data_IF_837207638351
#
_entry.id   IF_837207638351
#
_cell.length_a   1.000
_cell.length_b   1.000
_cell.length_c   1.000
_cell.angle_alpha   90.00
_cell.angle_beta   90.00
_cell.angle_gamma   90.00
#
_symmetry.space_group_name_H-M   'P 1'
#
loop_
_entity.id
_entity.type
_entity.pdbx_description
1 polymer ?
#
# COMPACT_ATOMS: atom_id res chain seq x y z
N UNK A 1 25.02 8.23 -14.29
CA UNK A 1 25.47 9.11 -15.27
C UNK A 1 24.91 10.39 -15.48
N UNK A 2 23.79 10.29 -14.82
CA UNK A 2 23.35 11.89 -15.02
C UNK A 2 24.29 13.44 -14.25
N UNK A 3 25.22 12.77 -13.38
CA UNK A 3 26.05 13.09 -12.34
C UNK A 3 27.27 14.00 -12.91
N UNK A 4 27.83 13.46 -14.57
CA UNK A 4 28.89 13.67 -15.26
C UNK A 4 27.98 15.34 -15.95
N UNK A 5 27.16 15.84 -15.95
CA UNK A 5 26.58 16.64 -16.68
C UNK A 5 26.14 17.92 -15.63
N UNK A 6 26.45 17.95 -14.03
CA UNK A 6 25.79 17.96 -12.91
C UNK A 6 26.54 19.52 -12.83
N UNK A 7 25.76 20.81 -12.81
CA UNK A 7 26.60 21.92 -12.75
C UNK A 7 26.24 22.74 -11.32
N UNK A 8 27.14 22.49 -10.65
CA UNK A 8 26.95 22.75 -9.07
C UNK A 8 26.25 24.21 -8.56
N UNK A 9 26.72 25.36 -9.64
CA UNK A 9 25.81 26.46 -9.59
C UNK A 9 24.56 26.65 -9.64
N UNK A 10 23.48 25.59 -9.65
CA UNK A 10 22.13 25.06 -9.74
C UNK A 10 21.58 24.94 -8.01
N UNK A 11 22.66 24.22 -7.52
CA UNK A 11 22.62 24.35 -6.21
C UNK A 11 22.76 25.35 -5.14
N UNK A 12 23.13 26.77 -5.70
CA UNK A 12 23.41 27.92 -4.84
C UNK A 12 22.23 28.72 -4.04
N UNK A 13 21.20 28.29 -4.97
CA UNK A 13 19.66 28.54 -3.60
C UNK A 13 18.94 26.90 -4.15
N UNK A 14 19.14 26.30 -2.65
CA UNK A 14 19.20 24.99 -2.70
C UNK A 14 17.47 24.50 -1.62
N UNK A 15 16.85 25.81 -1.15
CA UNK A 15 15.73 26.20 -0.35
C UNK A 15 14.82 26.96 -1.35
N UNK A 16 14.40 27.52 -2.47
CA UNK A 16 14.07 28.79 -2.72
C UNK A 16 12.44 29.00 -2.57
N UNK A 17 11.81 27.84 -2.32
CA UNK A 17 10.20 28.20 -1.35
C UNK A 17 10.13 27.77 -0.35
N UNK A 18 11.85 27.43 0.60
CA UNK A 18 11.81 27.16 2.27
C UNK A 18 11.22 26.26 2.47
N UNK A 19 10.56 25.73 3.40
CA UNK A 19 10.06 24.44 4.40
C UNK A 19 8.93 23.96 3.82
N UNK A 20 8.14 25.32 3.37
CA UNK A 20 6.66 25.10 3.01
C UNK A 20 6.37 24.51 1.63
N UNK A 21 7.94 24.72 0.77
CA UNK A 21 7.78 23.82 -0.46
C UNK A 21 8.47 22.48 -0.39
N UNK A 22 9.73 21.96 0.53
CA UNK A 22 9.41 20.93 0.97
C UNK A 22 8.56 19.95 1.70
N UNK A 23 7.45 20.31 1.81
CA UNK A 23 6.59 19.63 2.65
C UNK A 23 5.38 19.80 1.41
N UNK A 24 5.02 20.72 0.98
CA UNK A 24 4.19 20.91 0.13
C UNK A 24 4.89 19.38 -1.57
N UNK A 25 5.81 19.49 -1.74
CA UNK A 25 6.60 18.97 -2.42
C UNK A 25 6.62 17.79 -2.27
N UNK A 26 6.72 16.60 -0.93
CA UNK A 26 6.88 15.83 -0.45
C UNK A 26 5.55 14.88 -0.34
N UNK A 27 4.54 15.82 -0.32
CA UNK A 27 2.95 15.07 -0.67
C UNK A 27 2.62 14.30 -2.22
N UNK A 28 3.35 15.44 -2.81
CA UNK A 28 3.40 15.07 -4.46
C UNK A 28 4.14 13.72 -5.18
N UNK A 29 5.42 13.79 -4.32
CA UNK A 29 6.22 12.91 -4.28
C UNK A 29 5.90 11.43 -3.81
N UNK A 30 4.67 11.41 -2.84
CA UNK A 30 4.26 9.99 -2.35
C UNK A 30 3.54 9.22 -3.19
N UNK A 31 3.16 9.64 -4.36
CA UNK A 31 2.64 8.97 -5.35
C UNK A 31 3.60 7.89 -6.20
N UNK A 32 4.56 8.69 -5.73
CA UNK A 32 6.04 7.81 -6.96
C UNK A 32 6.31 6.66 -5.82
N UNK A 33 6.21 6.17 -4.84
CA UNK A 33 5.80 5.72 -3.47
C UNK A 33 4.94 4.20 -3.69
N UNK A 34 4.07 4.14 -4.22
CA UNK A 34 3.25 3.42 -4.72
C UNK A 34 3.49 2.47 -5.45
N UNK A 35 2.82 1.31 -4.82
CA UNK A 35 3.34 -0.25 -5.48
C UNK A 35 3.90 -1.13 -4.18
N UNK A 36 4.48 -0.64 -3.32
CA UNK A 36 5.75 -1.86 -2.85
C UNK A 36 4.14 -2.58 -2.33
N UNK A 37 2.71 -2.61 -2.30
CA UNK A 37 1.66 -3.39 -1.41
C UNK A 37 0.94 -4.20 -2.08
N UNK A 38 1.82 -3.75 -3.60
CA UNK A 38 1.21 -5.06 -4.66
C UNK A 38 2.54 -6.71 -4.61
N UNK A 39 3.45 -5.90 -3.58
CA UNK A 39 4.17 -7.67 -3.46
C UNK A 39 3.22 -8.26 -2.24
N UNK A 40 2.70 -7.82 -1.25
CA UNK A 40 1.77 -8.52 -0.41
C UNK A 40 0.92 -9.10 -1.13
N UNK A 41 0.54 -9.18 -2.52
CA UNK A 41 -0.07 -10.04 -3.07
C UNK A 41 0.23 -11.16 -3.40
N UNK A 42 1.46 -11.43 -3.80
CA UNK A 42 2.29 -12.59 -3.96
C UNK A 42 2.58 -13.47 -2.57
N UNK A 43 2.28 -13.21 -1.27
CA UNK A 43 2.48 -14.25 -0.38
C UNK A 43 2.73 -16.08 -0.77
N UNK A 44 1.09 -15.68 -1.39
CA UNK A 44 0.74 -17.47 -1.65
C UNK A 44 2.08 -17.84 -2.62
N UNK A 45 2.93 -17.37 -3.32
CA UNK A 45 4.16 -17.81 -4.14
C UNK A 45 5.23 -17.68 -3.61
N UNK A 46 5.33 -17.25 -2.11
CA UNK A 46 6.86 -17.13 -1.43
C UNK A 46 6.59 -18.30 -0.45
N UNK A 47 7.87 -18.78 -0.44
CA UNK A 47 8.46 -19.99 0.10
C UNK A 47 8.09 -20.00 2.28
N UNK A 48 8.57 -18.49 2.01
CA UNK A 48 8.37 -17.78 3.68
C UNK A 48 7.66 -16.77 3.99
N UNK A 49 6.28 -16.62 2.92
CA UNK A 49 5.55 -15.53 2.69
C UNK A 49 5.68 -14.40 4.53
N UNK A 50 5.75 -14.88 5.62
CA UNK A 50 5.35 -14.17 6.90
C UNK A 50 6.96 -13.61 7.20
N UNK A 51 8.16 -14.02 6.21
CA UNK A 51 9.33 -13.21 6.43
C UNK A 51 9.95 -12.78 5.03
N UNK A 52 9.74 -13.17 4.21
CA UNK A 52 9.98 -12.99 3.22
C UNK A 52 9.93 -11.75 2.50
N UNK A 53 7.78 -11.60 2.31
CA UNK A 53 7.09 -10.26 1.75
C UNK A 53 7.93 -8.90 2.32
N UNK A 54 7.51 -9.02 4.22
CA UNK A 54 8.37 -8.16 4.89
C UNK A 54 9.67 -7.62 4.29
N UNK A 55 10.50 -8.24 4.43
CA UNK A 55 12.05 -7.45 3.64
C UNK A 55 11.80 -7.85 2.50
N UNK A 56 11.53 -7.99 1.37
CA UNK A 56 11.46 -8.14 0.25
C UNK A 56 10.29 -6.24 0.01
N UNK A 57 9.40 -5.79 0.96
CA UNK A 57 9.20 -4.61 1.16
C UNK A 57 9.96 -3.08 1.95
N UNK A 58 10.66 -3.52 2.35
CA UNK A 58 12.01 -2.90 3.01
C UNK A 58 12.80 -3.08 2.03
N UNK A 59 13.60 -3.69 1.68
CA UNK A 59 14.33 -3.68 0.44
C UNK A 59 14.52 -2.93 -0.53
N UNK A 60 12.80 -3.26 -1.26
CA UNK A 60 12.32 -2.22 -2.26
C UNK A 60 12.08 -0.68 -2.23
N UNK A 61 11.19 -0.08 -1.29
CA UNK A 61 11.43 0.72 -0.87
C UNK A 61 12.53 1.35 -0.44
N UNK A 62 13.24 0.84 0.30
CA UNK A 62 14.69 1.37 0.52
C UNK A 62 15.31 1.56 -0.50
N UNK A 63 15.55 0.55 -1.51
CA UNK A 63 16.01 0.68 -2.81
C UNK A 63 15.75 2.01 -3.52
N UNK A 64 14.35 1.84 -4.29
CA UNK A 64 13.99 2.91 -4.35
C UNK A 64 13.86 4.43 -3.89
N UNK A 65 13.83 4.66 -2.80
CA UNK A 65 14.04 5.79 -2.07
C UNK A 65 15.63 6.45 -2.57
N UNK A 66 16.50 5.24 -2.50
CA UNK A 66 18.21 6.17 -2.41
C UNK A 66 17.88 6.29 -3.86
N UNK A 67 17.42 5.56 -5.16
CA UNK A 67 17.25 5.81 -6.66
C UNK A 67 16.29 7.09 -6.67
N UNK A 68 15.77 7.47 -6.21
CA UNK A 68 14.62 8.57 -6.29
C UNK A 68 15.55 9.69 -5.64
N UNK A 69 16.18 10.08 -4.51
CA UNK A 69 17.14 10.82 -4.18
C UNK A 69 18.22 11.44 -5.04
N UNK A 70 18.71 10.28 -5.31
CA UNK A 70 19.66 10.25 -6.14
C UNK A 70 19.44 10.53 -8.05
N UNK A 71 18.46 10.34 -8.18
CA UNK A 71 17.41 11.07 -9.40
C UNK A 71 17.31 12.51 -9.21
N UNK A 72 16.50 12.86 -8.26
CA UNK A 72 16.51 14.12 -7.92
C UNK A 72 17.45 15.01 -7.86
N UNK A 73 18.40 14.95 -7.07
CA UNK A 73 19.81 15.14 -7.42
C UNK A 73 20.70 15.12 -9.10
N UNK A 74 20.41 14.29 -9.49
CA UNK A 74 21.00 14.32 -10.24
C UNK A 74 20.44 15.76 -11.57
N UNK A 75 18.72 15.26 -11.46
CA UNK A 75 17.97 16.23 -12.61
C UNK A 75 18.43 17.86 -11.91
N UNK A 76 17.99 18.16 -10.37
CA UNK A 76 18.26 19.39 -10.11
C UNK A 76 19.76 20.15 -10.74
N UNK A 77 20.65 18.88 -10.73
CA UNK A 77 22.13 19.39 -11.09
C UNK A 77 22.23 19.17 -12.01
N UNK A 78 21.47 19.17 -13.57
CA UNK A 78 21.68 19.09 -14.88
C UNK A 78 20.79 20.50 -15.10
N UNK A 79 19.86 21.14 -14.80
CA UNK A 79 18.54 22.14 -15.01
C UNK A 79 18.43 22.63 -14.11
N UNK A 80 18.72 24.11 -13.87
CA UNK A 80 17.84 24.98 -13.16
C UNK A 80 16.35 24.38 -12.74
N UNK A 81 16.12 24.45 -11.50
CA UNK A 81 14.75 24.24 -10.65
C UNK A 81 13.57 24.91 -11.76
N UNK A 82 13.59 25.76 -12.18
CA UNK A 82 12.99 26.58 -12.62
C UNK A 82 12.16 26.69 -14.00
N UNK A 83 13.08 25.96 -14.35
CA UNK A 83 13.08 25.28 -16.28
C UNK A 83 12.88 23.84 -16.20
N UNK A 84 12.39 22.75 -15.36
CA UNK A 84 12.44 21.51 -15.42
C UNK A 84 11.15 20.98 -15.61
N UNK A 85 10.92 20.75 -17.02
CA UNK A 85 9.64 20.07 -17.40
C UNK A 85 8.57 19.20 -16.76
N UNK A 86 7.23 19.77 -16.61
CA UNK A 86 6.25 18.70 -15.62
C UNK A 86 6.00 17.55 -16.19
N UNK A 87 6.24 17.28 -17.83
CA UNK A 87 5.72 16.20 -18.38
C UNK A 87 6.82 14.90 -18.56
N UNK A 88 8.19 15.69 -18.98
CA UNK A 88 9.58 14.82 -19.71
C UNK A 88 10.31 15.49 -18.68
N UNK A 89 10.76 15.59 -17.70
CA UNK A 89 11.61 16.32 -16.54
C UNK A 89 13.14 15.51 -17.13
N UNK A 90 13.09 14.27 -17.15
CA UNK A 90 14.52 13.65 -17.64
C UNK A 90 15.09 13.96 -19.15
N UNK A 91 14.20 13.92 -19.72
CA UNK A 91 14.07 13.66 -21.30
C UNK A 91 14.64 14.91 -21.57
N UNK A 92 14.11 15.80 -21.54
CA UNK A 92 14.14 17.36 -21.83
C UNK A 92 15.44 18.05 -20.77
N UNK A 93 15.86 17.36 -19.50
CA UNK A 93 16.85 17.36 -19.08
C UNK A 93 18.17 16.93 -19.83
N UNK A 94 18.46 16.14 -20.32
CA UNK A 94 19.67 15.18 -21.21
C UNK A 94 19.59 15.89 -22.73
N UNK A 95 18.21 16.71 -23.70
CA UNK A 95 18.27 17.09 -24.60
C UNK A 95 19.03 18.50 -24.35
N UNK A 96 18.76 19.15 -23.43
CA UNK A 96 19.04 20.37 -23.16
C UNK A 96 20.84 20.23 -23.43
N UNK A 97 21.63 19.17 -22.82
CA UNK A 97 22.91 18.61 -22.68
C UNK A 97 23.34 18.11 -24.12
N UNK A 98 22.48 17.78 -25.24
CA UNK A 98 23.21 16.98 -26.46
C UNK A 98 23.04 15.46 -26.16
N UNK A 99 22.78 15.11 -25.23
CA UNK A 99 22.57 13.75 -25.25
C UNK A 99 21.00 13.02 -25.74
N UNK A 100 20.94 13.00 -26.54
CA UNK A 100 19.76 12.52 -27.66
C UNK A 100 19.47 10.84 -26.94
N UNK A 101 20.80 10.26 -27.57
CA UNK A 101 20.08 8.66 -27.14
C UNK A 101 19.92 8.79 -25.79
N UNK A 102 19.94 9.36 -24.86
CA UNK A 102 19.10 9.08 -23.33
C UNK A 102 18.02 9.74 -23.62
N UNK A 103 17.11 10.49 -24.05
CA UNK A 103 16.29 11.53 -24.22
C UNK A 103 15.42 10.41 -24.89
N UNK A 104 15.81 9.91 -25.84
CA UNK A 104 14.85 8.86 -26.66
C UNK A 104 14.77 7.20 -25.56
N UNK A 105 15.56 7.10 -24.72
CA UNK A 105 14.92 6.05 -23.78
C UNK A 105 13.85 6.20 -22.63
N UNK A 106 14.27 7.63 -22.40
CA UNK A 106 13.30 8.21 -21.55
C UNK A 106 11.97 9.31 -21.85
N UNK A 107 12.20 9.18 -23.07
CA UNK A 107 10.45 10.25 -23.79
C UNK A 107 9.75 9.28 -23.53
N UNK A 108 8.60 9.97 -23.10
CA UNK A 108 7.50 9.41 -23.24
C UNK A 108 7.34 9.19 -24.76
N UNK A 109 6.19 8.38 -25.53
CA UNK A 109 5.45 8.50 -26.51
C UNK A 109 4.83 9.91 -27.37
N UNK A 110 5.40 10.63 -27.28
CA UNK A 110 5.32 11.83 -28.07
C UNK A 110 4.77 12.13 -29.71
N UNK A 111 3.25 12.27 -29.70
CA UNK A 111 3.05 11.28 -30.93
C UNK A 111 3.22 12.70 -32.22
N UNK A 112 3.31 13.87 -31.87
CA UNK A 112 3.59 14.95 -32.70
C UNK A 112 4.97 15.17 -33.23
N UNK A 113 5.93 14.10 -32.92
CA UNK A 113 7.74 15.06 -33.34
C UNK A 113 8.31 13.54 -33.50
N UNK A 114 7.98 12.68 -32.69
CA UNK A 114 9.00 11.60 -33.25
C UNK A 114 8.35 10.12 -33.27
N UNK A 115 8.41 9.98 -34.94
CA UNK A 115 7.74 8.42 -34.94
C UNK A 115 8.21 7.19 -34.67
N UNK A 116 9.51 7.25 -33.93
CA UNK A 116 10.20 6.11 -33.71
C UNK A 116 9.56 5.42 -31.73
N UNK A 117 8.90 6.45 -31.46
CA UNK A 117 8.99 6.39 -29.93
C UNK A 117 7.22 5.64 -29.99
N UNK A 118 7.08 4.52 -30.26
CA UNK A 118 6.05 3.58 -30.12
C UNK A 118 5.65 3.13 -28.98
N UNK A 119 7.04 2.93 -28.15
CA UNK A 119 6.76 2.38 -26.82
C UNK A 119 6.76 2.73 -25.44
N UNK A 120 6.02 3.21 -24.45
CA UNK A 120 6.16 3.95 -23.03
C UNK A 120 7.81 2.94 -22.74
N UNK A 121 8.04 4.16 -22.27
CA UNK A 121 9.25 3.58 -21.19
C UNK A 121 9.30 2.29 -20.18
N UNK A 122 9.91 1.16 -21.10
CA UNK A 122 10.11 -0.05 -20.06
C UNK A 122 9.82 0.02 -18.27
N UNK A 123 10.03 0.68 -18.04
CA UNK A 123 9.66 0.80 -16.77
C UNK A 123 8.14 1.31 -16.06
N UNK A 124 7.75 1.95 -17.06
CA UNK A 124 6.02 2.09 -17.66
C UNK A 124 5.29 0.77 -17.77
N UNK A 125 5.93 0.12 -18.70
CA UNK A 125 5.82 -1.25 -19.16
C UNK A 125 5.15 -2.16 -17.98
N UNK A 126 7.01 -2.39 -17.56
CA UNK A 126 6.55 -2.95 -16.01
C UNK A 126 5.71 -2.59 -15.25
N UNK A 127 5.48 -1.09 -14.61
CA UNK A 127 3.99 -0.95 -13.37
C UNK A 127 2.92 -1.27 -13.81
N UNK A 128 2.42 -1.39 -14.97
CA UNK A 128 1.10 -1.68 -15.86
C UNK A 128 0.66 -3.30 -15.12
N UNK A 129 1.87 -3.61 -15.96
CA UNK A 129 2.07 -5.21 -15.26
C UNK A 129 1.92 -5.90 -14.23
N UNK A 130 2.74 -5.05 -13.58
CA UNK A 130 2.47 -5.62 -11.95
C UNK A 130 1.15 -5.48 -11.53
N UNK A 131 0.90 -3.72 -11.53
CA UNK A 131 -0.87 -3.11 -11.19
C UNK A 131 -1.92 -4.38 -11.42
N UNK A 132 -1.60 -4.69 -12.65
CA UNK A 132 -2.98 -5.91 -13.22
C UNK A 132 -2.74 -7.35 -12.89
N UNK A 133 -1.20 -7.40 -12.93
CA UNK A 133 -1.39 -8.94 -11.62
C UNK A 133 -2.21 -8.82 -10.21
N UNK A 134 -1.81 -7.88 -9.61
CA UNK A 134 -2.08 -7.26 -8.29
C UNK A 134 -3.54 -7.51 -8.25
N UNK A 135 -4.34 -6.56 -9.05
CA UNK A 135 -5.49 -6.48 -9.25
C UNK A 135 -6.48 -8.02 -9.72
N UNK A 136 -5.93 -8.50 -10.63
CA UNK A 136 -6.63 -9.42 -10.86
C UNK A 136 -6.78 -11.01 -9.26
N UNK A 137 -5.45 -11.00 -8.92
CA UNK A 137 -5.37 -11.98 -8.05
C UNK A 137 -6.46 -11.05 -6.88
N UNK A 138 -6.34 -10.19 -6.53
CA UNK A 138 -7.20 -9.92 -5.25
C UNK A 138 -8.87 -10.05 -5.90
N UNK A 139 -9.30 -9.76 -6.67
CA UNK A 139 -10.83 -10.07 -7.49
C UNK A 139 -11.00 -11.75 -7.39
N UNK A 140 -9.99 -12.77 -6.88
CA UNK A 140 -10.19 -14.17 -7.18
C UNK A 140 -10.54 -13.82 -5.76
N UNK A 141 -9.33 -13.28 -4.59
CA UNK A 141 -9.56 -14.04 -3.44
C UNK A 141 -10.97 -13.26 -3.35
N UNK A 142 -11.60 -12.23 -3.69
CA UNK A 142 -12.85 -11.50 -3.46
C UNK A 142 -14.12 -12.32 -3.48
N UNK A 143 -13.64 -12.65 -4.97
CA UNK A 143 -14.49 -13.56 -5.43
C UNK A 143 -15.01 -15.10 -4.69
N UNK A 144 -13.63 -15.89 -4.40
CA UNK A 144 -13.80 -16.88 -3.14
C UNK A 144 -14.45 -16.40 -2.30
N UNK A 145 -14.53 -15.34 -1.46
CA UNK A 145 -15.06 -14.98 -0.29
C UNK A 145 -16.70 -14.74 -0.63
N UNK A 146 -17.48 -14.45 -1.82
CA UNK A 146 -18.31 -14.26 -2.14
C UNK A 146 -18.83 -12.86 -2.35
N UNK A 147 -17.74 -11.87 -2.08
CA UNK A 147 -17.84 -10.40 -1.64
C UNK A 147 -18.01 -9.56 -3.56
N UNK A 148 -17.30 -10.46 -4.53
CA UNK A 148 -17.67 -9.86 -5.66
C UNK A 148 -18.20 -11.43 -6.57
N UNK A 149 -19.32 -10.72 -8.06
CA UNK A 149 -19.56 -12.36 -8.64
C UNK A 149 -18.34 -12.91 -8.71
N UNK A 150 -19.18 -14.43 -8.27
CA UNK A 150 -18.06 -15.88 -8.40
C UNK A 150 -17.30 -16.04 -10.17
N UNK A 151 -17.98 -15.14 -11.09
CA UNK A 151 -17.44 -15.01 -12.62
C UNK A 151 -16.12 -14.85 -12.59
N UNK A 152 -15.43 -13.55 -11.47
CA UNK A 152 -14.38 -13.03 -11.49
C UNK A 152 -13.08 -13.96 -10.26
N UNK A 153 -13.88 -14.95 -9.80
CA UNK A 153 -13.06 -16.11 -8.93
C UNK A 153 -12.54 -16.96 -9.97
N UNK A 154 -13.27 -17.10 -11.53
CA UNK A 154 -12.56 -18.09 -12.21
C UNK A 154 -11.17 -18.66 -12.67
N UNK A 155 -10.43 -19.32 -12.51
CA UNK A 155 -9.32 -19.35 -12.84
C UNK A 155 -9.12 -20.25 -14.23
N UNK A 156 -8.48 -20.54 -14.80
CA UNK A 156 -8.76 -21.09 -16.20
C UNK A 156 -7.62 -22.40 -15.95
N UNK A 157 -8.07 -23.69 -16.53
CA UNK A 157 -7.31 -25.17 -15.76
C UNK A 157 -6.30 -25.00 -16.42
N UNK A 158 -5.81 -24.76 -17.50
CA UNK A 158 -4.51 -25.15 -18.54
C UNK A 158 -3.37 -24.03 -17.96
N UNK A 159 -4.10 -22.49 -17.80
CA UNK A 159 -2.78 -21.87 -17.53
C UNK A 159 -3.12 -21.61 -16.32
N UNK A 160 -3.33 -21.89 -15.08
CA UNK A 160 -4.03 -21.41 -13.91
C UNK A 160 -3.88 -19.54 -13.98
N UNK A 161 -4.31 -19.08 -14.65
CA UNK A 161 -4.54 -17.40 -14.91
C UNK A 161 -5.94 -16.87 -14.63
N UNK A 162 -6.87 -16.27 -13.90
CA UNK A 162 -8.01 -15.42 -13.69
C UNK A 162 -8.25 -14.63 -14.95
N UNK A 163 -7.85 -15.08 -16.08
CA UNK A 163 -8.10 -14.25 -17.41
C UNK A 163 -9.50 -13.26 -17.21
N UNK A 164 -10.52 -13.67 -16.87
CA UNK A 164 -11.92 -12.87 -16.31
C UNK A 164 -11.69 -11.69 -16.03
N UNK A 165 -11.31 -11.78 -14.49
CA UNK A 165 -10.54 -10.72 -13.93
C UNK A 165 -9.51 -9.62 -14.57
N UNK A 166 -8.75 -10.47 -15.32
CA UNK A 166 -7.38 -9.51 -15.91
C UNK A 166 -8.37 -8.97 -17.08
N UNK A 167 -8.74 -9.34 -18.07
CA UNK A 167 -10.11 -8.39 -18.82
C UNK A 167 -10.93 -7.51 -18.21
N UNK A 168 -11.08 -7.72 -17.37
CA UNK A 168 -12.31 -6.69 -16.71
C UNK A 168 -11.45 -5.60 -15.87
N UNK A 169 -10.42 -5.98 -15.43
CA UNK A 169 -9.95 -4.93 -14.60
C UNK A 169 -8.81 -4.05 -15.74
N UNK A 170 -8.27 -4.27 -16.93
CA UNK A 170 -8.12 -4.02 -17.69
C UNK A 170 -8.71 -3.57 -18.34
N UNK A 171 -9.96 -3.46 -18.91
CA UNK A 171 -11.24 -2.61 -19.76
C UNK A 171 -11.45 -1.86 -18.82
N UNK A 172 -12.19 -1.93 -17.63
CA UNK A 172 -12.02 -0.65 -17.00
C UNK A 172 -10.80 -0.16 -16.76
N UNK A 173 -9.30 -0.32 -16.15
CA UNK A 173 -8.40 0.41 -16.04
C UNK A 173 -8.51 1.25 -17.84
N UNK A 174 -8.73 0.81 -18.67
CA UNK A 174 -8.22 1.35 -19.59
C UNK A 174 -9.33 2.64 -20.33
N UNK A 175 -11.06 2.43 -19.66
CA UNK A 175 -11.83 3.33 -20.30
C UNK A 175 -11.51 4.60 -19.20
N UNK A 176 -11.26 4.32 -17.45
CA UNK A 176 -10.73 5.31 -17.52
C UNK A 176 -9.86 6.19 -17.48
N UNK A 177 -8.86 5.61 -17.74
CA UNK A 177 -7.80 6.11 -19.02
C UNK A 177 -8.34 7.08 -19.79
N UNK A 178 -9.33 6.98 -20.42
CA UNK A 178 -9.49 7.31 -21.93
C UNK A 178 -10.63 8.55 -21.39
N UNK A 179 -11.10 8.72 -20.47
CA UNK A 179 -12.22 9.66 -20.23
C UNK A 179 -11.73 10.73 -18.71
N UNK A 180 -10.79 10.21 -18.03
CA UNK A 180 -10.32 10.94 -16.75
C UNK A 180 -8.69 11.60 -16.96
N UNK A 181 -8.43 12.65 -16.47
CA UNK A 181 -7.11 13.30 -17.06
C UNK A 181 -6.05 12.38 -15.39
N UNK A 182 -5.10 12.08 -16.31
CA UNK A 182 -4.01 11.77 -15.25
C UNK A 182 -3.64 12.43 -14.09
N UNK A 183 -3.85 13.76 -13.86
CA UNK A 183 -3.69 14.12 -12.62
C UNK A 183 -4.83 13.66 -11.06
N UNK A 184 -5.93 13.62 -12.02
CA UNK A 184 -6.99 13.65 -11.19
C UNK A 184 -7.25 12.09 -10.65
N UNK A 185 -6.75 11.34 -11.58
CA UNK A 185 -6.71 9.83 -11.22
C UNK A 185 -5.44 9.67 -10.53
N UNK A 186 -4.22 10.07 -10.25
CA UNK A 186 -2.98 10.58 -9.42
C UNK A 186 -3.72 10.72 -8.14
N UNK A 187 -4.16 11.41 -7.92
CA UNK A 187 -4.76 12.53 -6.64
C UNK A 187 -5.89 11.89 -6.29
N UNK A 188 -6.53 10.72 -6.93
CA UNK A 188 -7.57 9.83 -5.89
C UNK A 188 -7.08 8.74 -5.90
N UNK A 189 -6.14 7.84 -6.63
CA UNK A 189 -5.66 7.00 -6.66
C UNK A 189 -4.66 6.84 -4.98
N UNK A 190 -3.66 8.02 -5.05
CA UNK A 190 -2.72 8.63 -3.81
C UNK A 190 -4.27 8.78 -2.18
N UNK A 191 -5.02 9.52 -2.61
CA UNK A 191 -5.94 9.69 -1.35
C UNK A 191 -6.55 8.60 -0.93
N UNK A 192 -6.90 7.43 -1.94
CA UNK A 192 -6.97 5.88 -1.70
C UNK A 192 -6.03 4.97 -1.16
N UNK A 193 -4.58 5.31 -1.47
CA UNK A 193 -3.81 4.18 -1.13
C UNK A 193 -3.36 4.71 0.81
N UNK A 194 -3.22 6.49 0.71
CA UNK A 194 -2.90 6.93 2.09
C UNK A 194 -4.52 6.59 3.04
N UNK A 195 -5.49 6.56 2.96
CA UNK A 195 -6.49 6.04 3.57
C UNK A 195 -6.39 4.20 3.86
N UNK A 196 -6.49 3.67 2.57
CA UNK A 196 -5.60 2.30 2.98
C UNK A 196 -4.50 2.01 4.10
N UNK A 197 -3.65 3.10 3.80
CA UNK A 197 -2.62 2.39 4.87
C UNK A 197 -2.59 3.19 6.14
N UNK A 198 -3.38 4.53 6.05
CA UNK A 198 -4.19 4.71 7.67
C UNK A 198 -4.72 3.72 8.40
N UNK A 199 -5.63 2.39 7.59
CA UNK A 199 -6.44 1.39 7.87
C UNK A 199 -5.48 0.52 8.33
N UNK A 200 -4.39 0.33 7.45
CA UNK A 200 -3.35 -0.77 7.56
C UNK A 200 -2.65 -0.79 9.45
N UNK A 201 -2.18 0.79 9.27
CA UNK A 201 -1.69 0.91 10.49
C UNK A 201 -2.43 0.72 11.97
N UNK A 202 -3.75 1.41 11.75
CA UNK A 202 -4.58 1.51 12.51
C UNK A 202 -4.85 -0.25 13.21
N UNK A 203 -4.94 -1.21 12.15
CA UNK A 203 -5.43 -2.19 12.45
C UNK A 203 -4.38 -3.28 13.29
N UNK A 204 -3.08 -2.87 12.76
CA UNK A 204 -1.60 -3.68 13.47
C UNK A 204 -1.89 -3.25 15.07
N UNK A 205 -2.17 -1.72 15.18
CA UNK A 205 -2.15 -1.21 16.65
C UNK A 205 -3.43 -1.71 16.99
N UNK A 206 -4.87 -2.11 16.77
CA UNK A 206 -5.89 -2.99 16.96
C UNK A 206 -5.99 -4.29 17.74
N UNK A 207 -5.10 -5.26 16.46
CA UNK A 207 -4.76 -6.56 16.39
C UNK A 207 -3.91 -6.89 17.47
N UNK A 208 -3.32 -5.62 18.17
CA UNK A 208 -1.99 -6.03 19.34
C UNK A 208 -2.85 -6.46 20.72
N UNK A 209 -3.73 -5.58 21.08
CA UNK A 209 -4.68 -5.01 21.95
C UNK A 209 -5.39 -5.78 22.17
N UNK A 210 -5.94 -5.88 20.95
CA UNK A 210 -7.44 -6.40 20.98
C UNK A 210 -7.62 -8.01 20.47
N UNK A 211 -8.32 -8.77 21.42
CA UNK A 211 -8.49 -10.74 21.14
C UNK A 211 -10.01 -10.80 21.33
N UNK A 212 -10.09 -11.38 20.03
CA UNK A 212 -11.84 -11.67 19.86
C UNK A 212 -11.74 -13.00 20.70
N UNK A 213 -12.93 -13.27 21.54
CA UNK A 213 -13.00 -13.88 22.53
C UNK A 213 -13.18 -15.58 21.58
N UNK A 214 -13.11 -16.04 20.50
CA UNK A 214 -13.91 -16.91 19.52
C UNK A 214 -12.12 -17.40 19.04
N UNK A 215 -10.99 -16.22 19.33
CA UNK A 215 -9.47 -17.13 18.95
C UNK A 215 -8.80 -18.27 20.11
N UNK A 216 -8.55 -19.81 19.26
CA UNK A 216 -7.77 -20.67 20.20
C UNK A 216 -7.02 -19.79 21.20
N UNK A 217 -7.15 -20.37 22.24
CA UNK A 217 -5.97 -19.91 23.01
C UNK A 217 -4.45 -20.58 22.48
N UNK A 218 -4.03 -21.65 21.73
CA UNK A 218 -3.00 -21.80 21.36
C UNK A 218 -2.53 -21.56 19.91
N UNK A 219 -3.12 -20.09 19.87
CA UNK A 219 -3.00 -19.85 18.69
C UNK A 219 -1.22 -19.21 18.35
N UNK A 220 -0.15 -19.39 17.73
CA UNK A 220 1.08 -19.18 17.62
C UNK A 220 1.14 -16.99 17.81
N UNK A 221 1.68 -16.37 18.85
CA UNK A 221 1.72 -15.71 19.16
C UNK A 221 0.59 -15.20 20.19
N UNK A 222 0.18 -15.06 20.55
CA UNK A 222 -0.80 -15.18 21.90
C UNK A 222 0.22 -14.98 23.29
N UNK A 223 -0.15 -14.22 23.89
CA UNK A 223 1.08 -13.82 24.89
C UNK A 223 0.07 -14.16 26.19
N UNK A 224 -0.83 -14.97 25.95
CA UNK A 224 -1.58 -15.59 27.71
C UNK A 224 -2.40 -14.63 28.30
N UNK A 225 -1.98 -13.11 27.95
CA UNK A 225 -2.77 -12.37 28.95
C UNK A 225 -4.19 -11.97 28.71
N UNK A 226 -5.45 -12.04 28.90
CA UNK A 226 -6.88 -11.20 28.75
C UNK A 226 -6.35 -10.48 27.79
N UNK A 227 -7.17 -9.97 27.14
CA UNK A 227 -7.29 -8.85 26.40
C UNK A 227 -7.93 -7.38 27.24
N UNK A 228 -7.61 -6.29 27.01
CA UNK A 228 -8.29 -5.07 28.06
C UNK A 228 -9.65 -5.15 27.13
N UNK A 229 -10.86 -4.87 27.74
CA UNK A 229 -12.24 -4.44 27.45
C UNK A 229 -12.06 -3.53 26.00
N UNK A 230 -13.17 -4.01 25.70
CA UNK A 230 -12.79 -3.24 23.86
C UNK A 230 -12.71 -1.69 23.94
N UNK A 231 -13.34 -1.28 25.05
CA UNK A 231 -13.68 0.57 25.41
C UNK A 231 -12.37 1.03 25.43
N UNK A 232 -11.52 0.60 26.39
CA UNK A 232 -10.03 0.73 27.09
C UNK A 232 -8.75 0.84 25.66
N UNK A 233 -8.91 -0.13 24.83
CA UNK A 233 -8.75 -0.03 23.01
C UNK A 233 -9.35 1.39 22.41
N UNK A 234 -10.47 1.07 22.51
CA UNK A 234 -10.87 2.39 21.22
C UNK A 234 -10.93 3.89 21.80
N UNK A 235 -11.51 3.93 23.08
CA UNK A 235 -10.75 5.50 23.56
C UNK A 235 -9.53 6.07 22.88
N UNK A 236 -8.27 5.07 23.34
CA UNK A 236 -7.00 6.07 23.14
C UNK A 236 -6.83 5.54 21.53
N UNK A 237 -7.45 4.76 21.00
CA UNK A 237 -7.90 4.72 19.41
C UNK A 237 -8.18 5.96 18.65
N UNK A 238 -9.02 6.13 18.92
CA UNK A 238 -9.94 7.11 18.75
C UNK A 238 -9.04 8.61 18.62
N UNK A 239 -8.60 8.67 20.09
CA UNK A 239 -7.52 9.85 20.28
C UNK A 239 -6.83 9.74 19.79
N UNK A 240 -6.08 8.93 18.99
CA UNK A 240 -4.26 8.99 18.24
C UNK A 240 -5.15 9.65 16.80
N UNK A 241 -6.43 8.99 16.45
CA UNK A 241 -7.11 9.88 15.24
C UNK A 241 -7.12 11.45 15.09
N UNK A 242 -7.84 11.39 16.23
CA UNK A 242 -8.46 12.49 16.49
C UNK A 242 -7.02 13.55 16.73
N UNK A 243 -6.28 13.00 17.51
CA UNK A 243 -5.00 14.29 17.84
C UNK A 243 -4.23 14.78 16.04
N UNK A 244 -4.53 12.99 15.42
CA UNK A 244 -3.81 13.23 13.61
C UNK A 244 -4.73 14.19 12.85
N UNK A 245 -5.78 14.25 12.98
CA UNK A 245 -6.66 15.15 12.25
C UNK A 245 -6.93 16.23 12.94
N UNK A 246 -6.89 16.52 13.96
CA UNK A 246 -6.32 18.24 14.64
C UNK A 246 -5.46 18.81 14.18
N UNK A 247 -3.77 17.84 14.19
CA UNK A 247 -2.78 18.29 13.48
C UNK A 247 -2.94 18.58 12.27
N UNK A 248 -3.08 17.58 11.18
CA UNK A 248 -3.68 18.07 9.60
C UNK A 248 -4.58 19.32 9.42
N UNK A 249 -5.86 19.21 10.02
CA UNK A 249 -6.88 20.36 10.26
C UNK A 249 -5.85 21.72 10.51
N UNK A 250 -5.45 22.28 11.57
CA UNK A 250 -4.79 22.34 12.20
C UNK A 250 -3.15 23.31 11.17
N UNK A 251 -2.94 22.67 10.51
CA UNK A 251 -2.06 23.10 9.13
C UNK A 251 -2.56 23.33 8.06
N UNK A 252 -3.74 22.83 7.34
CA UNK A 252 -4.64 23.37 6.44
C UNK A 252 -5.24 24.76 7.15
N UNK A 253 -5.67 25.46 8.54
CA UNK A 253 -5.99 26.32 8.51
C UNK A 253 -4.62 27.23 9.07
N UNK A 254 -3.00 27.50 9.14
CA UNK A 254 -2.38 28.27 8.77
C UNK A 254 -2.97 28.80 10.77
N UNK A 255 -2.96 27.67 11.57
CA UNK A 255 -3.65 28.13 12.98
C UNK A 255 -2.53 28.48 13.50
N UNK A 256 -2.50 29.31 15.07
CA UNK A 256 -0.86 29.49 15.31
C UNK A 256 -0.09 28.14 15.99
N UNK A 257 1.28 28.28 16.19
CA UNK A 257 2.04 27.36 16.09
C UNK A 257 1.76 26.38 17.77
N UNK A 258 0.99 27.15 18.53
CA UNK A 258 0.54 26.58 20.04
C UNK A 258 -0.49 25.56 19.73
N UNK A 259 -0.99 25.38 18.80
CA UNK A 259 -2.19 24.37 18.46
C UNK A 259 -1.99 23.24 17.66
N UNK A 260 -0.35 23.18 16.59
CA UNK A 260 0.21 21.98 16.61
C UNK A 260 1.10 21.50 17.43
N UNK A 261 1.82 22.08 18.89
CA UNK A 261 2.31 21.45 19.82
C UNK A 261 1.11 20.89 20.65
N UNK A 262 0.13 21.58 20.58
CA UNK A 262 -1.04 20.88 21.70
C UNK A 262 -1.21 19.51 21.28
N UNK A 263 -1.64 19.73 19.69
CA UNK A 263 -2.24 18.25 18.55
C UNK A 263 -1.39 17.18 18.85
N UNK A 264 0.12 17.84 18.53
CA UNK A 264 1.09 16.69 18.47
C UNK A 264 1.40 15.90 20.15
N UNK A 265 1.27 17.33 21.00
CA UNK A 265 1.43 16.74 22.75
C UNK A 265 0.08 15.53 23.02
N UNK A 266 -0.78 16.09 22.47
CA UNK A 266 -2.05 15.33 22.56
C UNK A 266 -2.26 13.94 21.64
N UNK A 267 -1.38 13.40 20.90
CA UNK A 267 -1.12 12.61 19.63
C UNK A 267 -0.46 11.67 20.70
N UNK A 268 1.16 12.19 21.46
CA UNK A 268 1.68 11.63 22.09
C UNK A 268 1.27 10.84 23.10
N UNK A 269 0.77 11.84 23.79
CA UNK A 269 0.08 11.06 25.13
C UNK A 269 -0.63 9.89 24.75
N UNK A 270 -1.55 9.95 24.05
CA UNK A 270 -2.72 9.25 23.51
C UNK A 270 -1.53 7.62 23.58
N UNK A 271 -0.75 7.74 22.30
CA UNK A 271 0.40 6.43 21.87
C UNK A 271 1.12 6.36 23.23
N UNK A 272 1.62 7.13 24.20
CA UNK A 272 2.15 6.81 25.69
C UNK A 272 1.14 6.07 26.32
N UNK A 273 -0.01 6.26 26.73
CA UNK A 273 -0.95 5.92 27.21
C UNK A 273 -0.95 4.42 26.78
N UNK A 274 -1.24 4.11 25.78
CA UNK A 274 -1.16 2.72 24.64
C UNK A 274 -0.10 2.04 25.20
N UNK A 275 1.36 2.63 25.19
CA UNK A 275 2.42 1.94 25.61
C UNK A 275 2.61 1.26 26.58
N UNK A 276 2.04 2.16 27.64
CA UNK A 276 2.36 1.94 29.28
C UNK A 276 1.12 1.31 30.07
N UNK A 277 0.07 1.38 29.47
CA UNK A 277 -1.38 0.83 30.07
C UNK A 277 -1.85 -0.56 29.87
N UNK A 278 -1.64 -0.67 28.51
CA UNK A 278 -2.68 -1.62 27.54
C UNK A 278 -2.21 -2.96 27.90
N UNK A 279 -2.34 -4.07 27.64
CA UNK A 279 -1.65 -5.23 28.00
C UNK A 279 -1.19 -5.52 26.30
N UNK A 280 -0.45 -6.09 26.16
CA UNK A 280 -0.23 -6.52 24.88
C UNK A 280 -0.62 -8.07 24.61
N UNK A 281 -1.51 -8.19 24.07
CA UNK A 281 -1.73 -10.09 23.62
C UNK A 281 -1.64 -10.09 22.60
N UNK A 282 -1.01 -9.73 21.79
CA UNK A 282 -0.35 -10.47 20.41
C UNK A 282 0.47 -9.90 19.47
N UNK A 283 1.98 -10.47 19.76
CA UNK A 283 2.96 -10.72 19.13
C UNK A 283 3.38 -11.28 18.44
N UNK A 284 3.93 -11.41 17.22
CA UNK A 284 3.93 -11.41 15.45
C UNK A 284 5.20 -12.92 15.76
N UNK A 285 5.36 -13.44 15.47
CA UNK A 285 6.26 -14.60 15.69
C UNK A 285 7.52 -14.80 15.34
N UNK A 286 7.46 -14.15 13.70
CA UNK A 286 8.61 -14.17 12.66
C UNK A 286 9.35 -12.87 12.92
N UNK A 287 8.18 -11.60 12.51
CA UNK A 287 8.87 -10.15 12.31
C UNK A 287 8.12 -9.61 12.85
N UNK A 288 9.18 -8.77 14.39
CA UNK A 288 8.46 -7.83 15.19
C UNK A 288 8.54 -6.63 14.84
N UNK A 289 7.08 -6.06 14.51
CA UNK A 289 7.18 -4.54 14.03
C UNK A 289 8.54 -3.05 15.33
N UNK A 290 9.61 -2.91 14.64
CA UNK A 290 10.28 -1.91 15.53
C UNK A 290 9.32 -0.95 16.68
N UNK A 291 10.16 -0.79 17.72
CA UNK A 291 9.12 0.73 18.47
C UNK A 291 7.71 1.16 17.90
N UNK A 292 6.47 -0.60 18.71
CA UNK A 292 5.60 -0.45 18.81
C UNK A 292 5.11 0.14 20.07
N UNK A 293 4.41 0.42 20.17
CA UNK A 293 3.30 1.23 19.50
C UNK A 293 3.46 2.60 18.44
N UNK A 294 4.89 3.28 18.52
CA UNK A 294 5.14 4.56 17.89
C UNK A 294 4.99 4.04 16.50
N UNK A 295 5.80 3.16 16.14
CA UNK A 295 5.93 3.00 14.98
C UNK A 295 4.82 3.19 13.97
N UNK A 296 3.67 2.36 14.54
CA UNK A 296 2.49 2.75 13.83
C UNK A 296 1.56 3.63 13.61
N UNK A 297 1.80 4.10 14.98
CA UNK A 297 0.78 5.32 15.17
C UNK A 297 1.31 6.57 14.63
N UNK A 298 2.80 6.86 14.53
CA UNK A 298 3.15 7.52 13.56
C UNK A 298 3.22 7.33 11.86
N UNK A 299 2.70 6.34 11.59
CA UNK A 299 2.10 6.28 10.46
C UNK A 299 0.81 6.38 10.40
N UNK A 300 0.08 6.72 11.14
CA UNK A 300 -1.40 6.73 11.26
C UNK A 300 -1.60 8.29 11.44
N UNK A 301 -1.07 8.92 12.08
CA UNK A 301 -0.13 10.45 11.85
C UNK A 301 0.00 11.06 10.71
N UNK A 302 1.22 10.32 9.87
CA UNK A 302 1.76 10.84 8.49
C UNK A 302 0.94 10.64 7.40
N UNK A 303 0.01 9.41 7.46
CA UNK A 303 -1.13 8.99 6.62
C UNK A 303 -2.27 10.30 6.54
N UNK A 304 -2.72 10.66 7.72
CA UNK A 304 -4.30 11.87 7.67
C UNK A 304 -3.24 13.02 7.85
N UNK A 305 -2.15 13.25 7.94
CA UNK A 305 -1.48 14.34 7.85
C UNK A 305 -1.57 14.75 6.10
N UNK A 306 -0.81 13.63 5.89
CA UNK A 306 -0.91 13.99 4.21
C UNK A 306 -2.46 13.58 3.37
N UNK A 307 -3.09 13.16 4.27
CA UNK A 307 -4.34 13.37 3.13
C UNK A 307 -5.18 14.82 3.63
N UNK A 308 -5.03 15.22 4.85
CA UNK A 308 -5.53 16.70 4.98
C UNK A 308 -4.54 17.66 4.12
N UNK A 309 -3.59 17.47 3.52
CA UNK A 309 -2.62 18.01 2.64
C UNK A 309 -3.45 18.39 1.10
N UNK A 310 -3.97 17.68 1.06
CA UNK A 310 -5.19 17.47 -0.35
C UNK A 310 -6.00 18.37 -0.08
N UNK A 311 -5.83 19.20 -1.67
CA UNK A 311 -7.32 20.60 -1.62
C UNK A 311 -8.71 19.82 -1.62
N UNK A 312 -9.58 20.85 -1.22
CA UNK A 312 -11.33 20.39 -0.91
C UNK A 312 -11.69 19.82 -2.07
N UNK A 313 -10.98 19.82 -3.62
CA UNK A 313 -11.46 19.36 -4.58
C UNK A 313 -11.40 17.61 -4.13
N UNK A 314 -10.56 17.39 -3.75
CA UNK A 314 -9.42 15.83 -3.88
C UNK A 314 -10.32 14.90 -2.85
N UNK A 315 -10.49 15.97 -2.33
CA UNK A 315 -12.07 15.31 -0.94
C UNK A 315 -13.40 15.09 -1.51
N UNK A 316 -13.67 15.65 -2.06
CA UNK A 316 -15.45 16.00 -3.22
C UNK A 316 -14.74 14.96 -4.11
N UNK A 317 -14.66 14.61 -4.72
CA UNK A 317 -14.30 13.75 -5.66
C UNK A 317 -13.84 12.32 -5.53
N UNK A 318 -12.83 12.40 -3.92
CA UNK A 318 -12.85 10.76 -3.23
C UNK A 318 -14.31 10.03 -2.40
N UNK A 319 -14.74 11.30 -2.12
CA UNK A 319 -16.17 11.09 -1.59
C UNK A 319 -17.67 10.72 -2.35
N UNK A 320 -16.90 11.38 -3.43
CA UNK A 320 -18.03 10.32 -4.60
C UNK A 320 -17.96 8.96 -4.90
N UNK A 321 -16.43 9.32 -5.21
CA UNK A 321 -15.91 7.61 -5.99
C UNK A 321 -16.36 6.93 -4.52
N UNK A 322 -15.99 7.26 -3.40
CA UNK A 322 -16.70 6.05 -1.84
C UNK A 322 -18.24 6.11 -1.91
N UNK A 323 -18.82 6.61 -2.60
CA UNK A 323 -20.50 6.75 -2.75
C UNK A 323 -21.02 5.96 -3.91
N UNK A 324 -20.47 6.01 -4.87
CA UNK A 324 -20.51 5.41 -6.17
C UNK A 324 -20.21 3.65 -5.70
N UNK A 325 -19.16 3.45 -4.80
CA UNK A 325 -18.18 2.26 -4.60
C UNK A 325 -19.52 1.76 -3.54
N UNK A 326 -19.65 2.12 -2.60
CA UNK A 326 -20.74 1.61 -2.07
C UNK A 326 -21.85 1.44 -2.60
N UNK A 327 -22.75 2.27 -3.35
CA UNK A 327 -24.00 2.15 -4.43
C UNK A 327 -24.15 1.12 -5.46
N UNK A 328 -22.95 1.17 -6.22
CA UNK A 328 -22.45 -0.56 -6.44
C UNK A 328 -22.08 -1.58 -5.80
N UNK A 329 -22.02 -1.61 -4.48
CA UNK A 329 -21.99 -3.07 -4.09
C UNK A 329 -22.77 -3.06 -3.11
N UNK A 330 -23.81 -2.49 -2.92
CA UNK A 330 -24.94 -2.35 -2.03
C UNK A 330 -26.15 -2.96 -3.02
N UNK A 331 -25.43 -2.52 -4.50
CA UNK A 331 -26.49 -3.03 -5.56
C UNK A 331 -26.57 -4.22 -5.95
N UNK A 332 -25.32 -4.82 -5.81
CA UNK A 332 -24.45 -5.61 -6.19
C UNK A 332 -25.27 -7.08 -4.62
N UNK A 333 -25.11 -6.65 -3.70
CA UNK A 333 -25.39 -7.31 -2.32
C UNK A 333 -27.19 -7.19 -2.49
N UNK A 334 -27.68 -6.25 -3.18
CA UNK A 334 -29.29 -6.57 -2.86
C UNK A 334 -29.44 -7.50 -4.66
N UNK A 335 -29.60 -7.55 -5.36
CA UNK A 335 -29.38 -8.46 -6.33
C UNK A 335 -29.12 -10.29 -6.20
N UNK A 336 -27.48 -9.92 -5.38
CA UNK A 336 -27.03 -11.72 -4.51
C UNK A 336 -28.17 -12.05 -3.58
N UNK A 337 -28.97 -11.43 -2.69
CA UNK A 337 -30.16 -11.32 -1.96
C UNK A 337 -30.70 -11.68 -2.83
N UNK A 338 -31.32 -11.04 -3.37
CA UNK A 338 -32.83 -11.42 -4.28
C UNK A 338 -32.56 -12.95 -5.04
N UNK A 339 -31.37 -12.90 -5.74
CA UNK A 339 -30.92 -14.27 -6.29
C UNK A 339 -31.20 -15.76 -5.48
N UNK A 340 -29.97 -15.42 -4.50
CA UNK A 340 -30.78 -16.29 -3.26
C UNK A 340 -31.71 -16.66 -2.88
N UNK A 341 -32.38 -15.76 -2.65
CA UNK A 341 -33.89 -15.69 -2.18
C UNK A 341 -34.98 -16.97 -2.71
N UNK A 342 -34.57 -16.88 -4.39
CA UNK A 342 -35.28 -17.66 -5.36
C UNK A 342 -34.70 -19.28 -5.54
N UNK A 343 -33.23 -19.15 -5.39
CA UNK A 343 -32.39 -20.16 -5.89
C UNK A 343 -31.74 -20.76 -4.50
N UNK A 344 -31.89 -20.74 -3.10
CA UNK A 344 -31.39 -20.79 -2.19
C UNK A 344 -29.94 -20.46 -2.29
N UNK A 345 -29.28 -20.39 -1.33
CA UNK A 345 -28.01 -19.81 -0.96
C UNK A 345 -27.13 -20.83 -1.91
N UNK A 346 -25.56 -20.20 -2.39
CA UNK A 346 -24.58 -21.29 -2.55
C UNK A 346 -24.47 -22.28 -1.71
N UNK A 347 -24.10 -23.04 -1.83
CA UNK A 347 -23.51 -24.47 -0.90
C UNK A 347 -22.15 -23.78 0.19
N UNK A 348 -22.05 -23.74 1.47
CA UNK A 348 -20.87 -23.29 1.72
C UNK A 348 -19.24 -23.99 0.99
N UNK A 349 -19.02 -22.75 0.49
CA UNK A 349 -17.39 -23.33 -0.38
C UNK A 349 -16.59 -24.21 0.84
N UNK A 350 -16.43 -25.71 0.69
CA UNK A 350 -15.77 -25.70 1.81
C UNK A 350 -13.91 -25.44 1.45
N UNK A 351 -13.93 -24.91 2.73
CA UNK A 351 -12.30 -24.42 2.74
C UNK A 351 -11.21 -25.46 2.07
N UNK A 352 -10.83 -25.40 1.24
CA UNK A 352 -9.63 -26.15 0.75
C UNK A 352 -9.20 -25.99 1.65
N UNK A 353 -8.86 -27.14 2.80
CA UNK A 353 -7.63 -27.48 3.68
C UNK A 353 -6.60 -27.67 2.59
N UNK A 354 -5.56 -26.34 2.76
CA UNK A 354 -4.24 -27.03 1.69
C UNK A 354 -3.80 -27.92 2.65
N UNK A 355 -3.64 -29.03 2.30
CA UNK A 355 -2.89 -30.41 2.98
C UNK A 355 -1.70 -30.36 2.24
N UNK A 356 -0.56 -29.82 3.42
CA UNK A 356 0.58 -29.58 3.35
C UNK A 356 1.49 -31.15 2.55
N UNK A 357 0.32 -31.95 2.46
CA UNK A 357 0.91 -33.58 1.82
C UNK A 357 0.92 -33.52 0.52
N UNK A 358 1.09 -32.43 -0.10
CA UNK A 358 0.63 -32.20 -1.96
C UNK A 358 1.93 -31.61 -2.35
N UNK A 359 3.43 -30.88 -1.29
CA UNK A 359 4.09 -30.60 -2.01
C UNK A 359 5.06 -31.95 -2.26
N UNK A 360 5.83 -32.15 -3.88
CA UNK A 360 6.32 -32.96 -3.91
C UNK A 360 8.10 -33.01 -3.52
N UNK A 361 8.41 -32.88 -1.83
CA UNK A 361 9.59 -32.78 -2.18
C UNK A 361 10.28 -33.22 -0.07
N UNK A 362 8.74 -33.25 0.89
CA UNK A 362 8.47 -33.41 2.25
C UNK A 362 8.40 -34.73 3.07
N UNK A 363 8.34 -35.63 2.11
CA UNK A 363 8.48 -36.87 2.43
C UNK A 363 9.84 -37.46 2.72
N UNK A 364 10.90 -37.34 2.56
CA UNK A 364 11.88 -37.27 3.06
C UNK A 364 12.50 -36.58 4.76
N UNK A 365 11.96 -35.66 4.95
CA UNK A 365 12.44 -35.31 6.64
C UNK A 365 11.59 -36.27 7.69
N UNK A 366 10.24 -36.09 7.10
CA UNK A 366 9.20 -37.24 8.81
C UNK A 366 9.64 -38.46 8.83
N UNK A 367 10.06 -39.24 8.06
CA UNK A 367 10.55 -40.45 8.22
C UNK A 367 11.98 -40.99 9.00
N UNK A 368 12.56 -39.64 8.90
CA UNK A 368 14.04 -39.90 9.63
C UNK A 368 14.14 -39.08 11.36
N UNK A 369 12.78 -38.66 11.09
CA UNK A 369 12.20 -38.31 12.73
C UNK A 369 11.36 -39.05 13.24
N UNK A 370 10.66 -40.15 12.47
CA UNK A 370 10.22 -41.25 13.60
C UNK A 370 11.51 -42.30 13.84
N UNK A 371 12.47 -42.07 13.49
CA UNK A 371 13.83 -42.69 13.38
C UNK A 371 14.26 -43.12 15.07
N UNK A 372 13.81 -41.54 15.59
CA UNK A 372 14.77 -40.94 16.77
C UNK A 372 14.44 -41.69 17.98
N UNK A 373 14.90 -42.95 18.40
CA UNK A 373 14.82 -43.67 20.05
C UNK A 373 14.28 -42.68 21.19
N UNK A 374 14.59 -41.25 20.84
CA UNK A 374 14.04 -40.17 22.03
C UNK A 374 12.35 -40.43 21.70
N UNK A 375 12.33 -40.12 20.78
CA UNK A 375 10.57 -40.17 20.58
C UNK A 375 9.41 -41.14 21.38
N UNK A 376 10.36 -41.96 21.26
CA UNK A 376 9.32 -43.55 21.49
C UNK A 376 8.98 -43.70 23.00
N UNK A 377 9.64 -42.83 23.40
CA UNK A 377 10.01 -43.00 25.55
C UNK A 377 8.76 -41.82 25.78
N UNK A 378 8.10 -40.95 25.19
CA UNK A 378 7.11 -40.24 25.65
C UNK A 378 5.60 -40.86 25.52
N UNK A 379 5.39 -41.63 24.95
CA UNK A 379 4.39 -42.32 24.49
C UNK A 379 3.82 -43.82 25.68
N UNK A 380 4.59 -44.09 26.27
CA UNK A 380 4.28 -45.02 27.44
C UNK A 380 3.94 -44.54 28.31
#
# INVERSE_FOLDING_TARGET
>A
MGFVYTDRGNWSNFLPMGFDGVFRGASVVFFAFLGFEMMATGTEDSVNGARDIPIAIAISVGGCTVLYLLMALAVTGIVPWNTISESAPFADAFKSRGCLWMAIIFAPPDRANDPHSFLPPPGIMDTIVVVQYSMSRTFVVLGRMGLVPPVLARVHPKTQTPIVSVVFCGLLSAVLALFVPITQLADLTSLGALFAFCVVCSAVIFRRYYQPPDVPDNMPGLTGKQGAPLWHVLIPFLSIIGGSLGLGFSVATNCHYGVYIAMAAWWFLATLYMWLVLPVVFVPTKLRTPLFPLWPSTGVMTTIFLISSLGPTNWARWGYGCLVGVALYSLYGIVELIYNRIHGPPPPIKRQQYDDDSVPGHQGDAKDLEADPVVRTAQE
#
